data_IF_322200162077
#
_entry.id   IF_322200162077
#
_cell.length_a   1.000
_cell.length_b   1.000
_cell.length_c   1.000
_cell.angle_alpha   90.00
_cell.angle_beta   90.00
_cell.angle_gamma   90.00
#
_symmetry.space_group_name_H-M   'P 1'
#
loop_
_entity.id
_entity.type
_entity.pdbx_description
1 polymer ?
#
# COMPACT_ATOMS: atom_id res chain seq x y z
N UNK A 1 -3.20 -7.70 -7.98
CA UNK A 1 -2.80 -6.81 -7.01
C UNK A 1 -2.06 -7.47 -6.31
N UNK A 2 -1.17 -6.92 -4.95
CA UNK A 2 -0.52 -7.95 -4.37
C UNK A 2 -1.51 -8.82 -3.40
N UNK A 3 -0.88 -9.83 -3.54
CA UNK A 3 -1.58 -11.12 -2.64
C UNK A 3 -2.58 -11.70 -3.07
N UNK A 4 -3.22 -11.77 -4.58
CA UNK A 4 -4.35 -11.90 -4.55
C UNK A 4 -4.60 -13.04 -5.07
N UNK A 5 -3.44 -14.40 -5.46
CA UNK A 5 -4.00 -15.33 -5.46
C UNK A 5 -3.84 -15.98 -3.74
N UNK A 6 -2.93 -15.77 -2.99
CA UNK A 6 -3.16 -16.42 -1.66
C UNK A 6 -4.33 -15.99 -1.24
N UNK A 7 -4.98 -14.75 -1.04
CA UNK A 7 -5.67 -14.28 -0.63
C UNK A 7 -7.01 -15.01 -0.98
N UNK A 8 -7.78 -15.51 -2.01
CA UNK A 8 -8.68 -16.11 -2.72
C UNK A 8 -8.61 -17.35 -2.39
N UNK A 9 -7.24 -18.33 -2.15
CA UNK A 9 -7.67 -19.24 -1.73
C UNK A 9 -7.75 -19.75 -0.01
N UNK A 10 -7.05 -18.64 0.65
CA UNK A 10 -7.67 -18.47 2.35
C UNK A 10 -9.17 -17.97 2.37
N UNK A 11 -9.59 -17.17 1.04
CA UNK A 11 -11.17 -16.95 1.62
C UNK A 11 -12.17 -18.32 1.28
N UNK A 12 -11.66 -18.84 0.42
CA UNK A 12 -12.29 -20.64 -0.03
C UNK A 12 -12.26 -21.00 1.16
N UNK A 13 -11.22 -21.30 1.88
CA UNK A 13 -10.96 -21.83 3.34
C UNK A 13 -12.23 -21.84 4.60
N UNK A 14 -11.86 -20.43 4.37
CA UNK A 14 -12.53 -20.03 5.80
C UNK A 14 -13.81 -19.78 5.37
N UNK A 15 -14.59 -19.49 3.98
CA UNK A 15 -15.83 -19.46 3.59
C UNK A 15 -16.60 -20.82 4.18
N UNK A 16 -15.74 -22.18 3.59
CA UNK A 16 -16.02 -23.44 4.41
C UNK A 16 -16.21 -23.58 5.93
N UNK A 17 -15.16 -23.20 6.29
CA UNK A 17 -15.03 -23.11 8.16
C UNK A 17 -16.54 -22.54 8.30
N UNK A 18 -16.75 -20.91 8.25
CA UNK A 18 -17.99 -20.32 8.78
C UNK A 18 -19.26 -20.89 8.23
N UNK A 19 -19.47 -21.92 6.75
CA UNK A 19 -20.79 -22.45 7.12
C UNK A 19 -21.41 -23.51 7.67
N UNK A 20 -20.24 -23.95 8.58
CA UNK A 20 -20.27 -24.96 9.51
C UNK A 20 -20.26 -24.43 10.78
N UNK A 21 -21.76 -25.01 11.49
CA UNK A 21 -22.25 -24.59 12.55
C UNK A 21 -21.59 -25.02 14.07
N UNK A 22 -21.29 -26.18 13.45
CA UNK A 22 -20.30 -26.45 14.23
C UNK A 22 -18.83 -27.56 13.79
N UNK A 23 -17.75 -27.08 14.70
CA UNK A 23 -16.35 -27.80 14.17
C UNK A 23 -16.05 -28.87 14.80
N UNK A 24 -15.40 -30.09 14.47
CA UNK A 24 -14.96 -31.34 14.83
C UNK A 24 -13.56 -31.00 14.60
N UNK A 25 -12.34 -31.42 15.84
CA UNK A 25 -11.12 -31.30 15.30
C UNK A 25 -10.38 -31.38 13.79
N UNK A 26 -11.38 -32.94 13.29
CA UNK A 26 -11.09 -32.73 11.98
C UNK A 26 -11.32 -31.74 10.89
N UNK A 27 -12.11 -31.11 11.14
CA UNK A 27 -12.99 -29.63 10.13
C UNK A 27 -11.45 -29.00 10.18
N UNK A 28 -11.43 -28.49 11.75
CA UNK A 28 -9.96 -28.00 12.02
C UNK A 28 -8.67 -28.28 11.00
N UNK A 29 -8.23 -29.28 11.70
CA UNK A 29 -7.15 -29.85 10.73
C UNK A 29 -7.27 -30.15 9.31
N UNK A 30 -8.70 -30.56 8.71
CA UNK A 30 -8.70 -30.31 7.13
C UNK A 30 -8.63 -28.96 6.72
N UNK A 31 -8.76 -27.71 7.29
CA UNK A 31 -8.87 -26.62 6.84
C UNK A 31 -7.37 -25.65 7.04
N UNK A 32 -6.83 -26.82 8.36
CA UNK A 32 -5.53 -26.12 8.03
C UNK A 32 -4.28 -26.61 7.40
N UNK A 33 -4.66 -27.93 6.67
CA UNK A 33 -4.12 -28.79 5.81
C UNK A 33 -4.62 -28.11 4.49
N UNK A 34 -5.28 -27.14 3.94
CA UNK A 34 -5.82 -26.70 2.87
C UNK A 34 -5.07 -25.10 3.36
N UNK A 35 -5.15 -24.71 3.99
CA UNK A 35 -4.25 -23.19 4.49
C UNK A 35 -3.05 -23.62 4.37
N UNK A 36 -2.34 -24.69 4.73
CA UNK A 36 -0.82 -25.12 5.07
C UNK A 36 -0.44 -24.92 3.05
N UNK A 37 -1.32 -25.86 2.34
CA UNK A 37 -1.25 -25.79 0.49
C UNK A 37 -0.73 -24.59 0.43
N UNK A 38 -1.88 -23.65 0.56
CA UNK A 38 -2.25 -22.51 0.39
C UNK A 38 -0.74 -21.53 0.58
N UNK A 39 -0.54 -21.63 1.51
CA UNK A 39 0.68 -20.82 1.80
C UNK A 39 2.47 -21.41 1.31
N UNK A 40 2.52 -23.12 1.01
CA UNK A 40 3.57 -23.41 0.11
C UNK A 40 3.27 -22.90 -1.40
N UNK A 41 2.00 -23.02 -1.41
CA UNK A 41 2.06 -22.48 -3.18
C UNK A 41 2.34 -20.74 -3.74
N UNK A 42 1.55 -20.44 -2.35
CA UNK A 42 2.64 -18.90 -2.26
C UNK A 42 4.02 -18.50 -1.96
N UNK A 43 4.74 -19.96 -1.96
CA UNK A 43 5.96 -19.57 -1.61
C UNK A 43 6.68 -19.34 -0.43
N UNK A 44 5.37 -20.14 0.78
CA UNK A 44 6.43 -19.30 1.83
C UNK A 44 7.12 -20.56 2.09
N UNK A 45 8.42 -19.98 3.25
CA UNK A 45 9.04 -21.24 3.64
C UNK A 45 8.89 -22.16 4.52
N UNK A 46 9.00 -23.58 4.45
CA UNK A 46 8.27 -24.58 4.43
C UNK A 46 8.31 -25.01 6.35
N UNK A 47 9.80 -24.20 6.72
CA UNK A 47 9.57 -24.08 8.29
C UNK A 47 8.95 -23.44 8.95
N UNK A 48 8.85 -21.80 8.36
CA UNK A 48 8.02 -21.12 8.58
C UNK A 48 6.37 -21.35 8.48
N UNK A 49 6.03 -22.07 7.31
CA UNK A 49 4.65 -22.85 7.13
C UNK A 49 4.34 -23.81 8.33
N UNK A 50 5.20 -24.63 8.68
CA UNK A 50 5.46 -25.83 9.86
C UNK A 50 4.91 -25.38 10.87
N UNK A 51 5.51 -24.20 11.47
CA UNK A 51 5.30 -23.77 12.93
C UNK A 51 4.21 -22.80 12.70
N UNK A 52 3.92 -21.94 11.93
CA UNK A 52 2.53 -21.63 11.77
C UNK A 52 1.41 -22.48 11.95
N UNK A 53 1.15 -23.39 10.99
CA UNK A 53 0.13 -24.26 10.98
C UNK A 53 -0.18 -25.03 12.63
N UNK A 54 1.31 -25.61 13.41
CA UNK A 54 1.42 -26.35 14.59
C UNK A 54 1.01 -25.17 15.71
N UNK A 55 0.99 -23.77 15.47
CA UNK A 55 0.81 -23.03 16.67
C UNK A 55 -0.75 -22.61 16.63
N UNK A 56 -1.34 -22.20 14.95
CA UNK A 56 -2.47 -22.06 15.07
C UNK A 56 -3.46 -23.48 15.90
N UNK A 57 -3.24 -24.89 15.11
CA UNK A 57 -3.33 -25.91 15.38
C UNK A 57 -3.77 -26.12 16.85
N UNK A 58 -2.56 -25.64 17.84
CA UNK A 58 -2.79 -25.89 19.32
C UNK A 58 -3.73 -25.36 19.76
N UNK A 59 -4.15 -23.78 19.07
CA UNK A 59 -5.02 -22.83 19.90
C UNK A 59 -6.28 -23.27 19.46
N UNK A 60 -6.46 -23.27 17.98
CA UNK A 60 -8.04 -23.42 17.23
C UNK A 60 -8.30 -25.23 17.79
N UNK A 61 -7.99 -26.18 17.99
CA UNK A 61 -8.60 -27.04 19.07
C UNK A 61 -8.82 -27.36 20.36
N UNK A 62 -8.44 -26.09 20.70
CA UNK A 62 -8.63 -25.44 22.62
C UNK A 62 -10.31 -25.49 22.78
N UNK A 63 -10.41 -26.31 23.58
CA UNK A 63 -12.39 -26.74 24.13
C UNK A 63 -13.09 -25.08 23.98
N UNK A 64 -12.34 -24.22 24.20
CA UNK A 64 -12.71 -22.85 24.36
C UNK A 64 -13.40 -22.45 22.56
N UNK A 65 -12.71 -23.09 22.23
CA UNK A 65 -12.62 -22.78 20.56
C UNK A 65 -14.27 -23.43 20.04
N UNK A 66 -13.77 -24.76 20.11
CA UNK A 66 -14.65 -25.83 20.04
C UNK A 66 -16.09 -25.65 20.44
N UNK A 67 -16.33 -25.49 21.78
CA UNK A 67 -17.35 -25.21 22.30
C UNK A 67 -18.22 -24.08 22.26
N UNK A 68 -17.42 -22.62 21.33
CA UNK A 68 -18.10 -21.59 21.47
C UNK A 68 -19.18 -21.09 20.38
N UNK A 69 -19.77 -20.01 20.48
CA UNK A 69 -21.00 -19.74 19.59
C UNK A 69 -20.60 -19.77 18.50
N UNK A 70 -19.25 -19.41 17.63
CA UNK A 70 -19.39 -19.09 16.31
C UNK A 70 -17.81 -19.66 16.31
N UNK A 71 -17.35 -21.13 16.35
CA UNK A 71 -16.20 -21.89 16.28
C UNK A 71 -15.38 -21.68 14.71
N UNK A 72 -15.47 -21.49 13.77
CA UNK A 72 -15.11 -21.03 12.49
C UNK A 72 -14.51 -19.66 13.02
N UNK A 73 -15.67 -18.61 12.95
CA UNK A 73 -15.04 -17.07 13.28
C UNK A 73 -13.63 -17.35 14.01
N UNK A 74 -13.19 -18.19 15.41
CA UNK A 74 -12.70 -17.91 16.30
C UNK A 74 -11.32 -18.49 15.29
N UNK A 75 -11.70 -19.68 14.43
CA UNK A 75 -10.34 -20.05 14.14
C UNK A 75 -9.50 -19.28 13.18
N UNK A 76 -10.59 -18.36 12.30
CA UNK A 76 -10.13 -17.37 11.25
C UNK A 76 -9.54 -16.42 12.34
N UNK A 77 -9.63 -16.10 13.41
CA UNK A 77 -8.94 -14.89 14.37
C UNK A 77 -8.11 -15.28 14.82
N UNK A 78 -8.26 -16.85 15.13
CA UNK A 78 -6.54 -17.44 15.53
C UNK A 78 -5.83 -17.40 14.22
N UNK A 79 -6.00 -17.74 12.94
CA UNK A 79 -5.22 -17.62 11.86
C UNK A 79 -4.62 -15.58 11.19
N UNK A 80 -5.54 -15.17 11.95
CA UNK A 80 -5.14 -13.80 11.81
C UNK A 80 -3.95 -13.05 12.78
N UNK A 81 -4.50 -13.45 14.08
CA UNK A 81 -3.37 -13.53 15.03
C UNK A 81 -1.73 -13.84 14.69
N UNK A 82 -2.04 -15.35 14.51
CA UNK A 82 -0.61 -16.11 14.40
C UNK A 82 -0.07 -15.64 12.41
N UNK A 83 -0.57 -14.82 12.17
CA UNK A 83 -0.27 -13.99 11.09
C UNK A 83 0.71 -12.78 10.98
N UNK A 84 -0.41 -12.05 12.11
CA UNK A 84 0.42 -10.57 12.41
C UNK A 84 1.12 -10.86 13.41
N UNK A 85 1.71 -11.84 14.13
CA UNK A 85 3.05 -11.77 14.94
C UNK A 85 3.85 -12.67 13.96
N UNK A 86 3.87 -13.43 12.69
CA UNK A 86 4.95 -14.51 12.20
C UNK A 86 5.34 -13.08 11.37
N UNK A 87 4.66 -11.99 11.22
CA UNK A 87 5.37 -10.76 10.24
C UNK A 87 5.42 -9.49 11.30
N UNK A 88 5.57 -9.80 12.79
CA UNK A 88 5.88 -9.29 13.52
C UNK A 88 5.17 -8.24 14.64
N UNK A 89 4.51 -8.40 14.73
CA UNK A 89 3.21 -7.95 15.72
C UNK A 89 3.42 -6.46 16.19
N UNK A 90 3.95 -5.75 15.94
CA UNK A 90 4.53 -4.25 15.90
C UNK A 90 4.83 -4.03 15.10
N UNK A 91 4.48 -2.38 14.73
CA UNK A 91 4.33 -1.90 13.71
C UNK A 91 6.70 -0.85 13.84
N UNK A 92 7.69 -1.55 13.51
CA UNK A 92 9.06 -0.79 13.35
C UNK A 92 9.16 0.31 12.79
N UNK A 93 9.85 1.22 13.28
CA UNK A 93 10.39 2.38 12.56
C UNK A 93 11.58 2.22 12.20
N UNK A 94 12.16 3.31 11.32
CA UNK A 94 13.81 3.56 11.13
C UNK A 94 13.96 4.27 12.41
N UNK A 95 14.69 4.21 13.00
CA UNK A 95 15.47 4.65 14.12
C UNK A 95 16.56 6.17 13.85
N UNK A 96 16.58 6.42 14.99
CA UNK A 96 17.55 7.72 15.20
C UNK A 96 18.84 8.22 15.99
N UNK A 97 19.42 8.31 15.66
CA UNK A 97 19.99 8.95 16.93
C UNK A 97 19.82 10.04 17.47
N UNK A 98 19.76 10.01 18.75
CA UNK A 98 19.40 11.38 20.06
C UNK A 98 19.88 12.39 19.89
N UNK A 99 19.24 13.90 19.91
CA UNK A 99 19.49 15.07 19.67
C UNK A 99 19.92 15.26 18.33
N UNK A 100 20.92 16.03 18.26
CA UNK A 100 21.28 16.52 17.11
C UNK A 100 22.67 15.35 16.25
N UNK A 101 22.81 14.37 16.87
CA UNK A 101 23.19 13.62 16.15
C UNK A 101 23.17 12.80 14.77
N UNK A 102 24.12 12.34 14.19
CA UNK A 102 23.92 12.54 12.48
C UNK A 102 23.23 11.19 12.60
N UNK A 103 22.99 10.94 11.99
CA UNK A 103 22.22 9.21 11.64
C UNK A 103 22.39 8.86 10.37
N UNK A 104 22.97 7.64 10.55
CA UNK A 104 23.83 6.93 9.02
C UNK A 104 23.56 5.88 8.41
N UNK A 105 22.31 5.88 7.46
CA UNK A 105 22.09 4.65 7.14
C UNK A 105 22.37 4.47 6.23
N UNK A 106 22.75 2.57 6.03
CA UNK A 106 23.18 1.73 4.60
C UNK A 106 22.12 1.22 4.22
N UNK A 107 22.07 1.66 2.61
CA UNK A 107 21.22 0.87 1.70
C UNK A 107 21.59 -0.76 1.14
N UNK A 108 21.53 -1.54 1.27
CA UNK A 108 21.88 -3.18 1.02
C UNK A 108 21.18 -3.58 0.41
N UNK A 109 21.65 -4.58 -0.76
CA UNK A 109 20.61 -5.75 -1.38
C UNK A 109 21.39 -6.17 -3.01
N UNK A 110 20.52 -6.68 -3.83
CA UNK A 110 21.25 -6.91 -4.76
C UNK A 110 20.79 -6.22 -6.09
N UNK A 111 21.38 -6.49 -7.24
CA UNK A 111 21.17 -5.41 -8.23
C UNK A 111 19.26 -5.47 -8.65
N UNK A 112 18.47 -4.22 -9.06
CA UNK A 112 17.50 -4.65 -9.27
C UNK A 112 16.04 -4.58 -8.11
N UNK A 113 17.13 -4.72 -7.02
CA UNK A 113 16.15 -4.77 -5.45
C UNK A 113 14.87 -3.48 -5.70
N UNK A 114 15.75 -2.48 -6.22
CA UNK A 114 15.15 -1.15 -6.09
C UNK A 114 15.23 -0.21 -4.78
N UNK A 115 17.22 -0.51 -4.65
CA UNK A 115 17.90 0.29 -3.19
C UNK A 115 17.36 1.97 -3.75
N UNK A 116 18.03 2.34 -5.13
CA UNK A 116 18.47 3.76 -5.46
C UNK A 116 16.45 4.77 -5.24
N UNK A 117 15.47 3.79 -6.00
CA UNK A 117 14.48 4.75 -5.98
C UNK A 117 13.80 4.23 -4.42
N UNK A 118 14.00 3.27 -3.50
CA UNK A 118 13.62 3.40 -2.06
C UNK A 118 14.88 4.47 -1.29
N UNK A 119 15.85 4.65 -1.42
CA UNK A 119 17.11 5.46 -0.92
C UNK A 119 16.09 6.84 -0.99
N UNK A 120 15.89 7.34 -2.22
CA UNK A 120 15.05 8.23 -2.22
C UNK A 120 13.67 8.64 -2.05
N UNK A 121 13.02 7.69 -1.89
CA UNK A 121 11.35 7.37 -1.45
C UNK A 121 11.65 7.83 0.22
N UNK A 122 12.48 7.13 0.80
CA UNK A 122 12.58 6.88 2.42
C UNK A 122 13.31 8.63 2.87
N UNK A 123 14.39 9.25 2.00
CA UNK A 123 14.29 10.33 1.84
C UNK A 123 13.37 11.35 2.07
N UNK A 124 12.47 11.09 0.87
CA UNK A 124 11.35 12.00 0.73
C UNK A 124 10.48 12.23 2.14
N UNK A 125 10.23 10.72 2.22
CA UNK A 125 9.24 10.70 3.27
C UNK A 125 9.95 11.30 5.24
N UNK A 126 11.35 11.00 4.95
CA UNK A 126 11.68 11.87 6.12
C UNK A 126 12.01 13.47 5.82
N UNK A 127 11.86 13.80 4.90
CA UNK A 127 11.72 15.04 5.28
C UNK A 127 10.74 15.81 5.47
N UNK A 128 9.48 15.12 5.00
CA UNK A 128 8.28 15.05 4.93
C UNK A 128 7.82 15.58 6.89
N UNK A 129 8.36 14.53 7.51
CA UNK A 129 8.99 14.52 8.87
C UNK A 129 9.82 15.63 9.12
N UNK A 130 10.30 16.81 8.44
CA UNK A 130 11.38 17.68 8.99
C UNK A 130 12.64 17.36 9.11
N UNK A 131 12.85 15.78 8.65
CA UNK A 131 14.04 15.90 9.05
C UNK A 131 14.68 16.22 7.67
N UNK A 132 16.49 16.77 7.54
CA UNK A 132 17.35 17.25 6.55
C UNK A 132 17.92 15.86 6.44
N UNK A 133 17.66 15.47 5.10
CA UNK A 133 18.36 14.29 5.03
C UNK A 133 19.44 14.64 3.49
N UNK A 134 20.50 13.61 3.76
CA UNK A 134 21.96 13.93 2.51
C UNK A 134 21.70 12.09 1.70
N UNK A 135 21.44 12.51 0.61
CA UNK A 135 21.57 10.77 -0.06
C UNK A 135 23.28 10.74 -0.67
N UNK A 136 23.45 10.01 -0.58
CA UNK A 136 25.28 9.33 -1.33
C UNK A 136 25.09 8.59 -2.13
N UNK A 137 25.86 8.68 -3.07
CA UNK A 137 25.87 7.83 -4.45
C UNK A 137 27.19 7.04 -4.08
N UNK A 138 27.16 5.69 -3.51
CA UNK A 138 27.85 4.97 -4.02
C UNK A 138 27.98 3.61 -4.95
N UNK A 139 26.75 3.66 -5.72
CA UNK A 139 26.87 2.92 -6.94
C UNK A 139 27.89 3.35 -7.95
N UNK A 140 29.07 3.23 -7.83
CA UNK A 140 30.06 3.74 -8.82
C UNK A 140 30.29 2.65 -10.10
N UNK A 141 29.73 1.94 -10.21
CA UNK A 141 30.29 0.89 -11.18
C UNK A 141 29.06 1.06 -12.53
N UNK A 142 28.03 1.90 -11.87
CA UNK A 142 26.96 1.92 -13.05
C UNK A 142 26.90 3.70 -12.74
N UNK A 143 27.14 4.43 -14.03
CA UNK A 143 27.01 5.68 -13.71
C UNK A 143 25.81 5.80 -14.16
N UNK A 144 25.05 5.57 -14.70
CA UNK A 144 23.49 5.53 -14.71
C UNK A 144 22.74 5.80 -13.43
N UNK A 145 23.58 5.05 -12.62
CA UNK A 145 22.42 4.68 -11.19
C UNK A 145 22.80 6.00 -10.08
N UNK A 146 24.17 6.71 -10.42
CA UNK A 146 24.41 7.92 -9.88
C UNK A 146 23.78 8.89 -10.09
N UNK A 147 23.27 9.16 -11.62
CA UNK A 147 22.52 9.79 -11.81
C UNK A 147 20.74 9.84 -11.95
N UNK A 148 20.46 8.34 -12.13
CA UNK A 148 19.29 8.08 -11.44
C UNK A 148 18.64 8.58 -9.95
N UNK A 149 19.81 8.27 -8.94
CA UNK A 149 19.96 8.55 -7.60
C UNK A 149 19.71 10.32 -7.49
N UNK A 150 19.98 10.78 -8.29
CA UNK A 150 20.12 12.36 -8.64
C UNK A 150 18.94 13.00 -9.40
N UNK A 151 18.33 12.69 -9.86
CA UNK A 151 17.10 12.94 -10.28
C UNK A 151 15.84 12.07 -9.70
N UNK A 152 15.93 11.16 -8.87
CA UNK A 152 15.08 11.22 -7.74
C UNK A 152 15.31 11.57 -6.63
N UNK A 153 16.28 12.31 -6.68
CA UNK A 153 16.34 13.01 -4.91
C UNK A 153 16.01 14.48 -5.23
N UNK A 154 16.09 15.05 -6.62
CA UNK A 154 15.21 15.97 -7.17
C UNK A 154 14.55 16.05 -7.22
N UNK A 155 13.76 15.25 -7.62
CA UNK A 155 12.07 14.54 -7.99
C UNK A 155 11.65 14.80 -6.01
N UNK A 156 12.48 14.40 -5.06
CA UNK A 156 11.87 14.78 -3.60
C UNK A 156 12.47 15.63 -3.00
N UNK A 157 13.01 16.76 -3.56
CA UNK A 157 13.95 18.07 -3.02
C UNK A 157 14.80 17.88 -2.24
N UNK A 158 15.41 16.55 -2.32
CA UNK A 158 16.59 15.85 -1.38
C UNK A 158 17.72 16.29 -1.98
N UNK A 159 18.98 16.62 -1.27
CA UNK A 159 20.26 16.79 -1.91
C UNK A 159 20.83 15.42 -1.85
N UNK A 160 21.63 15.10 -3.08
CA UNK A 160 22.66 14.13 -3.41
C UNK A 160 24.31 14.54 -3.45
N UNK A 161 24.69 13.71 -2.71
CA UNK A 161 26.52 14.16 -3.23
C UNK A 161 27.01 12.73 -3.48
N UNK A 162 27.73 12.96 -4.72
CA UNK A 162 28.84 12.26 -5.65
C UNK A 162 29.97 13.01 -5.76
N UNK A 163 30.89 11.99 -5.79
CA UNK A 163 32.33 12.15 -6.24
C UNK A 163 32.52 11.61 -7.43
N UNK A 164 31.36 11.14 -8.72
CA UNK A 164 31.63 10.80 -9.75
C UNK A 164 32.10 8.99 -9.57
N UNK A 165 32.37 8.47 -10.98
CA UNK A 165 32.62 7.07 -10.46
C UNK A 165 34.08 6.38 -10.81
N UNK A 166 35.17 7.59 -10.28
CA UNK A 166 36.60 7.17 -10.05
C UNK A 166 37.04 6.92 -8.68
N UNK A 167 36.23 6.95 -7.54
CA UNK A 167 36.86 7.23 -6.36
C UNK A 167 36.23 5.80 -5.43
N UNK A 168 36.56 5.13 -4.69
CA UNK A 168 35.97 4.01 -3.82
C UNK A 168 34.96 4.69 -3.09
N UNK A 169 33.97 3.94 -3.02
CA UNK A 169 32.49 4.05 -2.21
C UNK A 169 33.30 4.15 -1.17
N UNK A 170 33.74 3.58 -0.16
CA UNK A 170 34.18 4.39 1.24
C UNK A 170 34.32 5.57 1.37
N UNK A 171 35.55 5.88 0.55
CA UNK A 171 35.80 7.54 0.61
C UNK A 171 35.09 8.38 0.31
N UNK A 172 34.05 8.03 -1.27
CA UNK A 172 32.61 8.98 -1.15
C UNK A 172 31.63 8.80 0.30
N UNK A 173 31.74 7.79 0.48
CA UNK A 173 30.77 7.83 1.66
C UNK A 173 31.58 8.69 2.47
N UNK A 174 32.51 8.68 3.07
CA UNK A 174 33.55 9.22 4.35
C UNK A 174 33.65 10.65 3.97
N UNK A 175 33.63 11.07 3.02
CA UNK A 175 33.52 12.43 2.61
C UNK A 175 31.94 13.08 2.50
N UNK A 176 30.97 12.37 2.33
CA UNK A 176 29.60 12.69 2.62
C UNK A 176 28.89 13.02 3.72
N UNK A 177 29.84 11.81 5.12
CA UNK A 177 29.23 12.14 6.01
C UNK A 177 30.03 13.69 6.89
N UNK A 178 31.18 13.70 6.37
CA UNK A 178 31.89 15.13 6.55
C UNK A 178 31.39 15.74 6.19
N UNK A 179 30.75 16.47 4.99
CA UNK A 179 30.01 17.55 4.59
C UNK A 179 28.45 17.06 4.86
N UNK A 180 27.75 16.45 5.39
CA UNK A 180 26.96 16.22 6.16
C UNK A 180 26.69 17.08 7.65
N UNK A 181 28.07 16.35 8.12
CA UNK A 181 28.21 17.16 9.47
C UNK A 181 28.12 19.02 9.27
N UNK A 182 29.15 19.14 8.17
CA UNK A 182 29.60 20.55 8.24
C UNK A 182 27.91 21.42 7.70
N UNK A 183 27.42 20.90 6.82
CA UNK A 183 25.58 21.71 6.66
C UNK A 183 24.22 20.99 7.31
N UNK A 184 24.93 20.65 8.53
CA UNK A 184 23.55 20.61 9.28
C UNK A 184 22.78 19.88 9.01
N UNK A 185 23.13 18.19 8.09
CA UNK A 185 21.95 17.12 8.20
C UNK A 185 21.64 16.53 9.07
N UNK A 186 20.49 15.76 9.25
CA UNK A 186 20.40 15.29 10.38
C UNK A 186 20.22 13.70 9.89
N UNK A 187 20.32 13.40 8.79
CA UNK A 187 20.38 11.60 8.32
C UNK A 187 21.25 11.88 7.06
N UNK A 188 22.05 10.90 6.77
CA UNK A 188 22.87 10.45 6.22
C UNK A 188 22.55 9.30 5.51
N UNK A 189 21.84 8.78 4.16
CA UNK A 189 21.67 7.66 3.38
C UNK A 189 22.35 7.08 2.24
N UNK A 190 23.36 6.25 2.51
CA UNK A 190 24.18 5.74 1.58
C UNK A 190 23.71 4.44 0.57
N UNK A 191 23.51 4.42 -0.75
CA UNK A 191 22.90 4.39 -2.00
C UNK A 191 24.02 3.65 -2.24
N UNK A 192 24.18 2.35 -2.15
CA UNK A 192 25.26 1.21 -2.49
C UNK A 192 25.03 0.38 -3.64
N UNK A 193 26.21 0.03 -4.00
CA UNK A 193 25.72 -0.79 -4.96
C UNK A 193 25.19 -1.99 -5.02
N UNK A 194 24.70 -2.87 -6.04
CA UNK A 194 24.42 -4.19 -6.08
C UNK A 194 24.62 -4.47 -7.16
N UNK A 195 24.98 -6.07 -6.74
CA UNK A 195 25.28 -7.10 -7.76
C UNK A 195 24.39 -8.37 -8.03
N UNK A 196 24.51 -9.07 -9.21
CA UNK A 196 23.73 -10.04 -9.18
C UNK A 196 23.01 -11.12 -8.40
N UNK A 197 24.70 -11.22 -7.59
CA UNK A 197 24.88 -12.53 -6.98
C UNK A 197 25.59 -11.92 -5.15
N UNK A 198 25.17 -12.82 -4.21
CA UNK A 198 25.84 -12.12 -3.46
C UNK A 198 27.68 -12.79 -3.37
N UNK A 199 28.42 -12.10 -3.54
CA UNK A 199 29.86 -12.80 -3.80
C UNK A 199 30.67 -12.27 -2.98
N UNK A 200 32.01 -12.01 -2.47
CA UNK A 200 32.77 -11.91 -1.50
C UNK A 200 33.23 -10.16 -1.50
N UNK A 201 33.84 -10.34 -3.11
CA UNK A 201 34.07 -8.34 -3.23
C UNK A 201 33.03 -7.48 -2.22
N UNK A 202 31.56 -8.13 -3.09
CA UNK A 202 30.99 -6.79 -2.40
C UNK A 202 30.37 -6.87 -1.05
N UNK A 203 30.50 -7.97 -0.67
CA UNK A 203 30.52 -8.19 1.08
C UNK A 203 31.66 -7.30 1.62
N UNK A 204 32.93 -7.43 1.18
CA UNK A 204 33.84 -6.87 1.75
C UNK A 204 33.84 -5.11 1.35
N UNK A 205 33.26 -4.99 0.63
CA UNK A 205 33.13 -3.07 0.03
C UNK A 205 31.90 -3.05 0.74
N UNK A 206 30.86 -3.53 1.40
CA UNK A 206 29.83 -3.14 2.30
C UNK A 206 30.30 -3.21 3.89
N UNK A 207 31.18 -3.78 4.02
CA UNK A 207 31.73 -3.81 5.28
C UNK A 207 32.90 -2.31 5.45
N UNK A 208 33.76 -2.77 4.53
CA UNK A 208 34.51 -1.57 4.24
C UNK A 208 33.95 0.54 4.91
N UNK A 209 32.70 0.38 3.65
CA UNK A 209 31.89 1.50 3.45
C UNK A 209 31.06 1.48 5.50
N UNK A 210 30.57 0.34 5.72
CA UNK A 210 29.90 0.65 7.63
C UNK A 210 31.47 0.63 8.29
N UNK A 211 32.48 0.80 8.55
CA UNK A 211 33.67 0.49 9.65
C UNK A 211 34.08 2.34 9.04
N UNK A 212 33.89 2.89 7.90
CA UNK A 212 34.40 3.97 7.50
C UNK A 212 33.88 5.11 7.97
N UNK A 213 32.13 4.88 7.79
CA UNK A 213 31.39 5.56 8.44
C UNK A 213 30.28 5.70 9.84
N UNK A 214 31.00 4.65 10.37
CA UNK A 214 29.83 4.36 11.66
C UNK A 214 28.00 4.61 11.63
N UNK A 215 28.08 3.31 10.46
CA UNK A 215 26.74 2.98 9.90
C UNK A 215 25.69 2.88 11.18
N UNK A 216 24.56 3.71 11.60
CA UNK A 216 23.99 3.49 12.68
C UNK A 216 22.61 2.55 12.33
N UNK A 217 22.47 2.43 11.21
CA UNK A 217 21.55 1.23 10.49
C UNK A 217 21.88 0.69 9.43
N UNK A 218 21.90 -0.20 9.30
CA UNK A 218 21.60 -1.12 7.95
C UNK A 218 20.43 -2.24 7.33
N UNK A 219 19.77 -1.55 6.23
CA UNK A 219 18.60 -1.67 5.74
C UNK A 219 18.97 -2.40 4.64
N UNK A 220 17.91 -3.60 4.63
CA UNK A 220 18.80 -4.48 3.28
C UNK A 220 16.99 -4.47 2.37
N UNK A 221 17.33 -3.86 0.95
CA UNK A 221 16.21 -4.15 0.49
C UNK A 221 15.91 -4.87 -0.41
N UNK A 222 14.88 -5.85 -0.47
CA UNK A 222 14.42 -6.97 -1.58
C UNK A 222 13.22 -6.94 -2.32
N UNK A 223 13.35 -7.53 -3.65
CA UNK A 223 12.30 -7.64 -3.95
C UNK A 223 11.54 -9.15 -3.92
N UNK A 224 9.91 -8.77 -3.25
CA UNK A 224 9.04 -9.40 -3.13
C UNK A 224 9.25 -10.75 -4.54
N UNK A 225 9.12 -9.93 -5.67
CA UNK A 225 8.65 -11.29 -6.57
C UNK A 225 9.84 -12.39 -6.96
N UNK A 226 11.03 -12.22 -5.99
CA UNK A 226 12.07 -13.43 -5.81
C UNK A 226 11.86 -14.27 -5.11
N UNK A 227 10.50 -14.50 -4.45
CA UNK A 227 10.21 -15.10 -3.46
C UNK A 227 11.39 -15.89 -2.54
N UNK A 228 11.53 -17.04 -2.56
CA UNK A 228 12.40 -17.78 -1.52
C UNK A 228 14.09 -17.09 -1.10
N UNK A 229 13.70 -16.76 -2.68
CA UNK A 229 15.47 -15.88 -2.77
C UNK A 229 15.80 -14.74 -2.19
N UNK A 230 14.57 -13.91 -1.66
CA UNK A 230 14.68 -12.89 -0.96
C UNK A 230 14.78 -13.17 0.43
N UNK A 231 14.22 -14.26 1.10
CA UNK A 231 14.61 -15.00 2.17
C UNK A 231 15.99 -15.53 1.79
N UNK A 232 16.35 -16.32 1.54
CA UNK A 232 17.81 -16.30 1.76
C UNK A 232 18.43 -15.52 1.12
N UNK A 233 18.74 -14.60 0.43
CA UNK A 233 19.57 -13.18 0.52
C UNK A 233 19.30 -12.24 1.96
N UNK A 234 17.91 -12.55 2.67
CA UNK A 234 17.69 -11.84 3.69
C UNK A 234 18.73 -12.71 4.61
N UNK A 235 18.56 -13.78 4.75
CA UNK A 235 19.77 -14.78 5.89
C UNK A 235 21.38 -14.20 5.46
N UNK A 236 21.62 -14.43 4.34
CA UNK A 236 23.04 -14.23 4.01
C UNK A 236 23.44 -12.58 4.41
N UNK A 237 22.65 -11.68 4.17
CA UNK A 237 23.52 -10.61 4.34
C UNK A 237 23.12 -10.35 5.78
N UNK A 238 22.40 -10.48 7.11
CA UNK A 238 22.20 -10.77 7.92
C UNK A 238 23.14 -11.56 8.91
N UNK A 239 23.31 -12.55 8.42
CA UNK A 239 25.02 -13.05 8.88
C UNK A 239 25.99 -12.56 8.42
N UNK A 240 26.40 -12.34 7.27
CA UNK A 240 27.99 -11.99 6.39
C UNK A 240 28.39 -10.20 7.09
N UNK A 241 26.78 -9.28 7.29
CA UNK A 241 26.82 -7.82 7.75
C UNK A 241 26.30 -7.35 8.69
N UNK A 242 25.09 -8.30 9.00
CA UNK A 242 24.21 -7.35 10.03
C UNK A 242 23.27 -6.46 9.32
N UNK A 243 22.29 -6.94 9.15
CA UNK A 243 21.13 -5.84 8.98
C UNK A 243 19.93 -5.44 10.30
N UNK A 244 19.39 -4.62 10.26
CA UNK A 244 18.82 -3.44 11.19
C UNK A 244 17.01 -3.88 10.80
N UNK A 245 17.00 -3.91 9.29
CA UNK A 245 15.73 -3.94 9.03
C UNK A 245 15.72 -4.06 7.43
N UNK A 246 14.22 -4.37 6.94
CA UNK A 246 14.24 -5.04 5.70
C UNK A 246 13.02 -3.94 4.96
N UNK A 247 13.35 -3.63 3.77
CA UNK A 247 12.54 -2.79 2.89
C UNK A 247 11.90 -4.30 1.77
N UNK A 248 10.75 -4.20 1.76
CA UNK A 248 10.21 -5.24 0.30
C UNK A 248 9.35 -4.05 -0.88
N UNK A 249 10.08 -4.66 -1.88
CA UNK A 249 10.15 -3.83 -2.73
C UNK A 249 8.69 -4.49 -4.26
N UNK A 250 8.52 -4.01 -4.63
CA UNK A 250 7.57 -4.35 -5.86
C UNK A 250 6.24 -5.44 -5.92
N UNK A 251 5.95 -5.06 -4.60
CA UNK A 251 4.32 -6.23 -4.01
C UNK A 251 3.38 -5.74 -4.35
N UNK A 252 2.84 -4.84 -5.21
CA UNK A 252 2.01 -4.84 -6.26
C UNK A 252 2.18 -5.77 -7.49
N UNK A 253 3.73 -6.44 -7.74
CA UNK A 253 3.29 -7.24 -8.52
C UNK A 253 3.77 -8.81 -8.36
N UNK A 254 3.47 -8.78 -6.89
CA UNK A 254 3.60 -10.27 -6.12
C UNK A 254 2.21 -10.53 -5.53
N UNK A 255 1.68 -11.40 -6.45
CA UNK A 255 0.51 -12.01 -5.51
C UNK A 255 0.73 -13.40 -5.04
N UNK A 256 1.38 -13.84 -4.64
CA UNK A 256 1.71 -14.86 -3.86
C UNK A 256 2.39 -14.18 -2.31
N UNK A 257 3.22 -13.66 -1.83
CA UNK A 257 3.03 -12.52 -0.50
C UNK A 257 4.17 -13.98 0.22
N UNK A 258 5.13 -14.70 -0.52
CA UNK A 258 5.50 -15.56 0.21
C UNK A 258 6.67 -14.95 1.00
N UNK A 259 7.62 -14.53 0.66
CA UNK A 259 8.90 -12.97 0.89
C UNK A 259 8.07 -12.56 1.61
N UNK A 260 7.41 -11.47 2.01
CA UNK A 260 6.26 -10.29 3.23
C UNK A 260 6.17 -11.43 4.33
N UNK A 261 5.58 -12.96 4.19
CA UNK A 261 5.75 -14.22 5.43
C UNK A 261 6.91 -14.17 6.02
N UNK A 262 8.28 -14.98 5.33
CA UNK A 262 8.94 -15.89 5.64
C UNK A 262 10.30 -15.03 6.00
N UNK A 263 9.97 -13.28 6.06
CA UNK A 263 11.45 -12.83 6.02
C UNK A 263 11.75 -12.38 7.84
N UNK A 264 10.83 -12.04 8.20
CA UNK A 264 10.84 -11.76 9.78
C UNK A 264 11.08 -13.30 10.39
N UNK A 265 10.39 -13.93 10.16
CA UNK A 265 10.17 -15.30 10.76
C UNK A 265 11.42 -16.01 10.48
N UNK A 266 12.32 -15.48 9.24
CA UNK A 266 14.41 -16.32 9.13
C UNK A 266 15.02 -15.38 10.14
N UNK A 267 15.25 -14.06 9.39
CA UNK A 267 15.47 -13.31 9.97
C UNK A 267 15.66 -12.75 11.49
N UNK A 268 14.55 -12.39 11.79
CA UNK A 268 14.30 -11.71 13.63
C UNK A 268 14.08 -10.61 12.95
N UNK A 269 14.59 -9.98 11.93
CA UNK A 269 14.38 -8.44 11.42
C UNK A 269 13.22 -8.34 10.94
N UNK A 270 12.75 -6.57 11.18
CA UNK A 270 11.56 -6.22 11.59
C UNK A 270 12.05 -5.68 9.52
N UNK A 271 10.72 -5.42 9.21
CA UNK A 271 10.21 -5.44 8.26
C UNK A 271 9.10 -3.87 8.02
N UNK A 272 10.34 -2.46 7.49
CA UNK A 272 9.95 -1.54 7.98
C UNK A 272 8.94 -0.34 6.87
N UNK A 273 9.04 -1.04 5.67
CA UNK A 273 8.59 -0.65 4.41
C UNK A 273 7.80 -1.79 3.75
N UNK A 274 6.94 -1.43 2.90
CA UNK A 274 6.21 -1.81 1.57
C UNK A 274 5.97 -1.00 0.16
N UNK A 275 7.12 -1.44 -0.91
CA UNK A 275 6.86 -1.27 -1.92
C UNK A 275 5.63 -1.70 -2.70
N UNK A 276 5.06 -0.30 -3.13
CA UNK A 276 3.52 -1.17 -4.05
C UNK A 276 3.12 -0.27 -4.78
N UNK A 277 4.37 0.29 -5.64
CA UNK A 277 4.52 0.90 -6.90
C UNK A 277 5.44 1.60 -7.15
N UNK A 278 5.47 2.43 -8.19
CA UNK A 278 6.84 3.36 -8.58
C UNK A 278 6.99 4.45 -7.63
N UNK A 279 5.86 5.70 -7.43
CA UNK A 279 5.45 6.66 -6.82
C UNK A 279 6.23 6.73 -5.70
N UNK A 280 6.41 8.15 -4.95
CA UNK A 280 6.68 8.24 -3.74
C UNK A 280 5.71 7.95 -2.79
N UNK A 281 4.67 7.85 -2.77
CA UNK A 281 3.13 7.28 -2.29
C UNK A 281 3.04 5.84 -2.02
N UNK A 282 3.86 5.22 -2.80
CA UNK A 282 3.69 3.64 -2.95
C UNK A 282 4.60 3.04 -2.30
N UNK A 283 5.59 3.52 -1.25
CA UNK A 283 5.83 3.02 -0.27
C UNK A 283 5.59 3.43 0.96
N UNK A 284 4.95 2.77 1.61
CA UNK A 284 3.92 2.24 2.63
C UNK A 284 5.30 1.86 3.76
N UNK A 285 4.92 2.69 5.08
CA UNK A 285 4.85 1.57 6.32
C UNK A 285 4.44 0.64 6.61
N UNK A 286 5.41 -0.48 7.07
CA UNK A 286 5.09 -1.63 6.84
C UNK A 286 4.26 -1.87 8.39
N UNK A 287 2.82 -2.04 8.42
CA UNK A 287 1.81 -2.77 9.50
C UNK A 287 1.43 -4.11 9.68
N UNK A 288 2.14 -4.68 10.07
CA UNK A 288 1.49 -6.35 10.16
C UNK A 288 0.38 -6.62 10.69
N UNK A 289 -0.80 -6.14 11.28
CA UNK A 289 -2.09 -5.78 11.30
C UNK A 289 -3.32 -5.82 9.51
N UNK A 290 -2.64 -4.62 8.94
CA UNK A 290 -3.13 -4.33 7.98
C UNK A 290 -2.80 -5.25 6.59
N UNK A 291 -1.39 -5.77 6.79
CA UNK A 291 -1.07 -7.01 5.63
C UNK A 291 -1.65 -7.98 6.01
N UNK A 292 -1.96 -8.87 7.28
CA UNK A 292 -2.19 -9.91 7.66
C UNK A 292 -3.69 -9.89 7.31
N UNK A 293 -4.64 -8.60 7.04
CA UNK A 293 -5.81 -8.21 6.75
C UNK A 293 -6.21 -7.99 5.50
N UNK A 294 -4.76 -7.63 4.64
CA UNK A 294 -5.20 -7.98 3.09
C UNK A 294 -4.86 -9.34 2.87
N UNK A 295 -3.69 -9.98 3.28
CA UNK A 295 -3.43 -11.27 2.86
C UNK A 295 -4.85 -12.31 3.20
N UNK A 296 -5.55 -12.17 4.49
CA UNK A 296 -6.87 -13.06 4.59
C UNK A 296 -8.22 -11.97 3.90
N UNK A 297 -7.99 -11.25 2.63
CA UNK A 297 -9.18 -10.61 2.55
C UNK A 297 -9.96 -9.70 2.75
N UNK A 298 -9.82 -9.90 4.63
CA UNK A 298 -10.72 -8.74 5.06
C UNK A 298 -11.07 -7.47 4.66
N UNK A 299 -10.38 -7.07 3.87
CA UNK A 299 -9.71 -5.70 3.28
C UNK A 299 -9.03 -4.63 4.29
N UNK A 300 -8.32 -3.44 3.61
CA UNK A 300 -7.91 -3.06 4.72
C UNK A 300 -8.23 -1.31 4.53
N UNK A 301 -9.06 -0.92 5.53
CA UNK A 301 -10.00 0.10 5.74
C UNK A 301 -9.71 1.35 6.09
N UNK A 302 -8.22 0.79 6.86
CA UNK A 302 -7.21 1.89 7.69
C UNK A 302 -6.36 2.70 6.91
N UNK A 303 -5.67 2.16 5.69
CA UNK A 303 -5.04 2.78 4.45
C UNK A 303 -5.66 3.14 3.92
N UNK A 304 -6.57 2.91 3.56
CA UNK A 304 -7.94 3.53 2.59
C UNK A 304 -8.16 5.01 2.82
N UNK A 305 -8.63 4.85 4.55
CA UNK A 305 -9.06 6.17 5.18
C UNK A 305 -7.49 6.89 5.29
N UNK A 306 -6.37 6.67 5.73
CA UNK A 306 -4.98 7.02 5.52
C UNK A 306 -4.98 7.91 4.38
N UNK A 307 -4.99 7.32 3.18
CA UNK A 307 -4.84 7.34 1.60
C UNK A 307 -5.65 8.47 1.39
N UNK A 308 -6.61 8.36 1.90
CA UNK A 308 -7.93 9.64 1.70
C UNK A 308 -7.54 11.03 2.34
N UNK A 309 -7.08 10.94 3.62
CA UNK A 309 -6.64 11.95 4.44
C UNK A 309 -5.47 12.78 4.01
N UNK A 310 -4.31 12.09 3.30
CA UNK A 310 -3.20 12.73 2.31
C UNK A 310 -3.58 13.45 1.45
N UNK A 311 -4.53 13.04 0.59
CA UNK A 311 -4.88 13.43 -0.33
C UNK A 311 -6.00 14.52 -0.47
N UNK A 312 -6.65 14.45 0.79
CA UNK A 312 -7.52 16.27 1.43
C UNK A 312 -6.77 16.91 1.38
N UNK A 313 -6.71 17.72 0.71
CA UNK A 313 -5.97 19.42 1.12
C UNK A 313 -7.16 20.11 2.15
N UNK A 314 -6.72 20.23 3.47
CA UNK A 314 -7.49 20.89 4.74
C UNK A 314 -8.82 22.14 4.09
N UNK A 315 -8.14 22.79 3.32
CA UNK A 315 -8.99 23.53 2.57
C UNK A 315 -10.19 23.25 1.59
N UNK A 316 -9.45 22.65 1.18
CA UNK A 316 -10.78 21.61 0.29
C UNK A 316 -11.42 21.14 0.80
N UNK A 317 -11.90 20.14 2.06
CA UNK A 317 -12.29 19.62 2.74
C UNK A 317 -13.25 20.36 3.38
N UNK A 318 -12.97 21.31 3.79
CA UNK A 318 -13.49 22.46 4.50
C UNK A 318 -14.53 23.25 3.91
N UNK A 319 -14.10 23.39 2.48
CA UNK A 319 -15.31 24.05 1.28
C UNK A 319 -15.91 23.23 0.94
N UNK A 320 -15.20 22.06 0.83
CA UNK A 320 -16.60 20.95 0.59
C UNK A 320 -17.48 20.77 1.66
N UNK A 321 -17.47 20.83 3.33
CA UNK A 321 -18.43 20.60 4.06
C UNK A 321 -19.01 21.89 4.02
N UNK A 322 -18.52 23.07 3.73
CA UNK A 322 -19.31 24.54 3.45
C UNK A 322 -20.36 24.39 2.88
N UNK A 323 -19.77 23.70 1.53
CA UNK A 323 -20.79 23.90 0.16
C UNK A 323 -22.22 22.83 0.11
N UNK A 324 -21.53 21.41 1.35
CA UNK A 324 -22.88 20.55 1.56
C UNK A 324 -23.55 20.96 2.44
N UNK A 325 -23.27 21.82 3.39
CA UNK A 325 -23.86 22.16 4.48
C UNK A 325 -24.76 23.32 3.95
N UNK A 326 -24.55 24.30 2.91
CA UNK A 326 -25.79 25.26 1.93
C UNK A 326 -26.15 24.42 0.73
N UNK A 327 -26.38 22.81 0.91
CA UNK A 327 -26.97 22.32 -0.15
C UNK A 327 -26.62 22.49 -1.29
N UNK A 328 -25.34 23.27 -1.99
CA UNK A 328 -24.53 23.66 -3.41
C UNK A 328 -24.28 22.56 -4.10
N UNK A 329 -24.93 21.30 -3.90
CA UNK A 329 -24.17 19.93 -5.06
C UNK A 329 -24.36 20.44 -6.51
N UNK A 330 -23.19 21.04 -7.05
CA UNK A 330 -23.00 21.32 -8.48
C UNK A 330 -22.19 20.75 -9.41
N UNK A 331 -22.22 20.53 -10.72
CA UNK A 331 -21.16 19.71 -11.71
C UNK A 331 -19.63 19.82 -11.58
N UNK A 332 -19.10 21.04 -10.68
CA UNK A 332 -18.43 21.42 -10.54
C UNK A 332 -17.93 20.44 -9.27
N UNK A 333 -18.26 20.77 -8.44
CA UNK A 333 -18.18 19.72 -7.41
C UNK A 333 -18.15 18.35 -7.60
N UNK A 334 -18.98 17.95 -8.72
CA UNK A 334 -19.38 16.31 -9.02
C UNK A 334 -17.57 16.11 -9.95
N UNK A 335 -17.18 16.97 -10.38
CA UNK A 335 -15.57 17.31 -11.24
C UNK A 335 -14.50 16.74 -10.50
N UNK A 336 -14.49 17.75 -9.32
CA UNK A 336 -13.25 17.73 -7.64
C UNK A 336 -13.57 16.53 -7.01
N UNK A 337 -14.39 15.72 -7.00
CA UNK A 337 -15.19 14.37 -6.78
C UNK A 337 -14.32 13.14 -7.26
N UNK A 338 -14.53 13.63 -8.70
CA UNK A 338 -14.15 12.58 -9.75
C UNK A 338 -12.26 13.01 -9.75
N UNK A 339 -12.15 13.90 -9.70
CA UNK A 339 -10.82 13.95 -9.93
C UNK A 339 -9.75 13.77 -8.77
N UNK A 340 -10.24 13.86 -7.33
CA UNK A 340 -9.63 13.16 -6.24
C UNK A 340 -9.88 11.70 -6.15
N UNK A 341 -10.97 10.73 -6.57
CA UNK A 341 -11.01 9.44 -6.81
C UNK A 341 -9.82 8.94 -7.98
N UNK A 342 -9.53 9.80 -8.84
CA UNK A 342 -8.55 9.55 -9.64
C UNK A 342 -7.27 9.73 -8.98
N UNK A 343 -6.87 10.63 -8.17
CA UNK A 343 -5.95 10.89 -7.16
C UNK A 343 -5.49 9.86 -6.54
N UNK A 344 -6.39 9.17 -5.89
CA UNK A 344 -6.39 7.97 -4.86
C UNK A 344 -6.39 6.78 -5.69
N UNK A 345 -5.82 6.67 -6.68
CA UNK A 345 -5.64 5.39 -7.40
C UNK A 345 -6.28 4.28 -8.33
N UNK A 346 -7.37 5.35 -8.89
CA UNK A 346 -8.52 5.14 -9.47
C UNK A 346 -9.13 3.90 -9.21
N UNK A 347 -10.36 3.62 -9.73
CA UNK A 347 -11.85 3.41 -9.15
C UNK A 347 -11.11 1.72 -8.31
N UNK A 348 -10.12 1.43 -9.41
CA UNK A 348 -9.46 -0.29 -9.35
C UNK A 348 -8.61 -0.46 -8.00
N UNK A 349 -8.15 0.72 -7.61
CA UNK A 349 -7.57 0.55 -5.83
C UNK A 349 -8.23 0.59 -4.96
N UNK A 350 -9.18 1.21 -5.12
CA UNK A 350 -10.65 1.95 -4.48
C UNK A 350 -11.42 0.98 -4.02
N UNK A 351 -11.38 -0.23 -5.19
CA UNK A 351 -12.42 -1.55 -5.34
C UNK A 351 -11.50 -2.49 -4.07
N UNK A 352 -10.39 -2.62 -4.61
CA UNK A 352 -9.24 -3.74 -4.03
C UNK A 352 -9.38 -3.49 -2.48
N UNK A 353 -9.61 -2.21 -2.39
CA UNK A 353 -9.39 -1.63 -0.24
C UNK A 353 -10.49 -1.72 0.01
N UNK A 354 -11.91 -2.33 -0.56
CA UNK A 354 -13.02 -2.30 0.37
C UNK A 354 -13.89 -3.63 0.63
N UNK A 355 -13.45 -3.71 2.21
CA UNK A 355 -14.20 -4.94 3.07
C UNK A 355 -15.24 -5.45 2.27
N UNK A 356 -15.77 -6.65 1.89
CA UNK A 356 -17.08 -7.16 1.67
C UNK A 356 -17.31 -7.04 1.09
N UNK A 357 -16.89 -6.54 -0.30
CA UNK A 357 -17.36 -6.21 -2.36
C UNK A 357 -17.10 -7.87 -2.42
N UNK A 358 -16.07 -8.82 -1.84
CA UNK A 358 -15.90 -10.43 -2.02
C UNK A 358 -16.52 -11.32 -1.64
N UNK A 359 -17.39 -10.95 -0.69
CA UNK A 359 -17.90 -11.61 0.28
C UNK A 359 -19.70 -11.71 0.52
N UNK A 360 -20.22 -11.55 -0.60
CA UNK A 360 -21.70 -12.14 -1.12
C UNK A 360 -21.52 -12.80 -2.32
N UNK A 361 -21.58 -14.11 -2.07
CA UNK A 361 -21.84 -14.90 -3.44
C UNK A 361 -22.53 -14.18 -4.35
N UNK A 362 -22.57 -12.96 -4.91
CA UNK A 362 -22.97 -12.54 -6.58
C UNK A 362 -22.06 -12.33 -6.89
N UNK A 363 -21.39 -13.70 -8.29
CA UNK A 363 -20.44 -12.88 -9.04
C UNK A 363 -20.14 -11.04 -9.76
N UNK A 364 -19.48 -10.29 -9.05
CA UNK A 364 -19.33 -9.18 -9.56
C UNK A 364 -19.46 -9.22 -10.48
N UNK A 365 -20.04 -8.22 -11.68
CA UNK A 365 -19.87 -8.34 -12.29
C UNK A 365 -18.87 -7.99 -13.47
N UNK A 366 -18.07 -8.62 -13.93
CA UNK A 366 -16.42 -8.13 -15.14
C UNK A 366 -16.72 -7.23 -15.26
N UNK A 367 -16.26 -5.78 -14.49
CA UNK A 367 -16.39 -4.52 -14.28
C UNK A 367 -14.89 -4.18 -15.53
N UNK A 368 -14.40 -4.29 -16.34
CA UNK A 368 -13.66 -4.20 -17.13
C UNK A 368 -13.03 -2.38 -16.83
N UNK A 369 -12.22 -2.31 -15.98
CA UNK A 369 -11.70 -1.25 -15.00
C UNK A 369 -11.47 -0.72 -16.51
N UNK A 370 -10.64 -0.93 -17.71
CA UNK A 370 -10.62 0.44 -19.00
C UNK A 370 -11.95 0.78 -19.63
N UNK A 371 -13.07 -0.06 -19.53
CA UNK A 371 -14.63 0.41 -20.00
C UNK A 371 -14.78 1.76 -19.16
N UNK A 372 -14.87 1.19 -17.24
CA UNK A 372 -15.24 2.11 -16.33
C UNK A 372 -14.41 3.65 -16.55
N UNK A 373 -12.91 3.70 -17.01
CA UNK A 373 -12.15 4.81 -16.73
C UNK A 373 -12.67 5.53 -17.91
N UNK A 374 -12.30 4.86 -18.88
CA UNK A 374 -13.52 5.38 -20.34
C UNK A 374 -14.59 6.45 -20.55
N UNK A 375 -15.47 5.36 -19.57
CA UNK A 375 -16.98 5.96 -18.90
C UNK A 375 -17.01 6.98 -18.18
N UNK A 376 -15.40 7.36 -17.09
CA UNK A 376 -14.97 8.62 -16.36
C UNK A 376 -14.66 9.65 -16.87
N UNK A 377 -13.87 9.40 -18.49
CA UNK A 377 -13.19 10.51 -19.20
C UNK A 377 -14.27 10.74 -19.88
N UNK A 378 -15.24 10.01 -20.71
CA UNK A 378 -16.63 10.90 -21.36
C UNK A 378 -17.21 11.39 -20.38
N UNK A 379 -17.40 11.21 -19.25
CA UNK A 379 -17.94 11.66 -18.07
C UNK A 379 -17.50 13.53 -17.58
N UNK A 380 -16.31 13.23 -17.60
CA UNK A 380 -15.67 14.60 -17.54
C UNK A 380 -15.58 15.67 -19.12
N UNK A 381 -15.36 14.86 -19.74
CA UNK A 381 -15.66 15.54 -20.86
C UNK A 381 -16.87 16.08 -21.08
N UNK A 382 -18.26 15.68 -21.26
CA UNK A 382 -19.37 16.22 -21.02
C UNK A 382 -19.39 17.61 -20.36
N UNK A 383 -18.83 17.35 -19.11
CA UNK A 383 -19.27 18.53 -18.22
C UNK A 383 -18.10 19.59 -18.25
N UNK A 384 -16.84 19.21 -19.17
CA UNK A 384 -16.18 20.71 -19.66
C UNK A 384 -16.77 21.23 -21.11
N UNK A 385 -17.65 20.68 -21.56
CA UNK A 385 -18.67 20.91 -22.53
C UNK A 385 -19.98 22.11 -21.89
N UNK A 386 -19.83 21.85 -20.48
CA UNK A 386 -20.53 22.76 -19.80
C UNK A 386 -19.97 24.78 -19.93
N UNK A 387 -20.99 25.13 -19.54
CA UNK A 387 -20.26 26.90 -19.47
C UNK A 387 -20.09 26.75 -18.33
N UNK A 388 -19.34 27.45 -17.44
CA UNK A 388 -19.18 27.70 -15.61
C UNK A 388 -20.80 28.00 -15.44
N UNK A 389 -21.81 28.63 -15.92
CA UNK A 389 -23.03 28.61 -15.56
C UNK A 389 -23.52 27.53 -15.31
N UNK A 390 -23.59 26.60 -16.42
CA UNK A 390 -24.40 25.13 -16.66
C UNK A 390 -23.40 24.56 -15.56
N UNK A 391 -22.34 24.20 -15.49
CA UNK A 391 -22.11 23.72 -14.24
C UNK A 391 -22.40 23.72 -13.14
N UNK A 392 -22.56 25.15 -12.40
CA UNK A 392 -23.14 25.59 -11.19
C UNK A 392 -24.79 25.59 -11.09
N UNK A 393 -25.32 26.00 -12.04
CA UNK A 393 -26.91 25.34 -12.47
C UNK A 393 -27.10 24.63 -13.19
N UNK A 394 -27.44 23.46 -12.83
CA UNK A 394 -27.95 22.04 -14.21
C UNK A 394 -29.52 22.68 -14.63
N UNK A 395 -30.15 23.14 -13.56
CA UNK A 395 -31.53 23.66 -14.36
C UNK A 395 -31.61 24.25 -15.63
N UNK A 396 -30.39 24.76 -16.02
CA UNK A 396 -30.27 25.49 -16.96
C UNK A 396 -30.41 24.64 -18.81
N UNK A 397 -30.09 23.41 -18.14
CA UNK A 397 -29.60 22.44 -19.45
C UNK A 397 -31.13 22.35 -19.75
N UNK A 398 -31.32 22.76 -20.46
CA UNK A 398 -32.69 22.83 -21.62
C UNK A 398 -32.15 21.53 -22.96
N UNK A 399 -33.21 21.34 -23.94
CA UNK A 399 -32.34 20.14 -25.29
C UNK A 399 -31.84 20.94 -25.94
N UNK A 400 -31.43 22.38 -26.31
CA UNK A 400 -30.89 22.43 -27.11
C UNK A 400 -29.47 22.97 -26.50
N UNK A 401 -29.10 23.14 -25.18
CA UNK A 401 -28.15 22.96 -24.71
C UNK A 401 -27.04 21.96 -24.55
N UNK A 402 -27.97 20.81 -24.51
CA UNK A 402 -27.96 19.34 -24.20
C UNK A 402 -27.17 19.12 -25.32
N UNK A 403 -27.95 19.34 -26.45
CA UNK A 403 -27.50 19.23 -27.72
C UNK A 403 -25.95 19.50 -28.43
N UNK A 404 -25.64 20.76 -27.59
CA UNK A 404 -24.49 21.54 -28.11
C UNK A 404 -23.66 21.02 -27.34
N UNK A 405 -23.74 20.81 -25.92
CA UNK A 405 -22.83 19.86 -24.89
C UNK A 405 -22.61 18.50 -25.41
N UNK A 406 -23.71 17.62 -26.17
CA UNK A 406 -23.09 16.64 -26.54
C UNK A 406 -22.30 16.51 -27.83
N UNK A 407 -22.29 17.51 -28.61
CA UNK A 407 -21.81 18.34 -29.88
C UNK A 407 -20.00 18.22 -29.17
N UNK A 408 -19.65 19.28 -28.35
CA UNK A 408 -18.73 19.76 -27.81
C UNK A 408 -18.20 18.61 -27.11
N UNK A 409 -18.61 17.54 -26.60
CA UNK A 409 -18.07 16.57 -25.98
C UNK A 409 -17.46 14.88 -26.82
N UNK A 410 -18.18 15.42 -28.06
CA UNK A 410 -17.78 14.09 -28.99
C UNK A 410 -18.83 12.65 -28.67
N UNK A 411 -19.95 12.94 -27.62
CA UNK A 411 -20.78 11.98 -27.34
C UNK A 411 -22.41 11.94 -27.62
N UNK A 412 -23.52 11.32 -27.85
CA UNK A 412 -24.82 11.10 -28.50
C UNK A 412 -25.14 12.24 -26.88
N UNK A 413 -26.24 12.45 -27.53
CA UNK A 413 -27.30 13.40 -26.39
C UNK A 413 -28.23 12.73 -25.34
N UNK A 414 -28.14 11.35 -25.63
CA UNK A 414 -28.45 10.15 -24.33
C UNK A 414 -27.92 10.19 -23.46
N UNK A 415 -25.96 10.40 -23.54
CA UNK A 415 -25.14 10.23 -22.29
C UNK A 415 -25.63 11.27 -21.84
N UNK A 416 -25.42 12.72 -21.99
CA UNK A 416 -25.45 13.96 -21.91
C UNK A 416 -27.19 13.60 -20.84
N UNK A 417 -27.93 13.52 -21.02
CA UNK A 417 -29.58 12.99 -20.30
C UNK A 417 -29.21 11.73 -19.43
N UNK A 418 -28.91 10.88 -19.76
CA UNK A 418 -28.21 10.20 -18.50
C UNK A 418 -27.01 10.68 -17.64
N UNK A 419 -26.02 11.54 -18.06
CA UNK A 419 -25.11 12.05 -16.65
C UNK A 419 -26.12 12.85 -15.74
N UNK A 420 -27.04 13.70 -16.56
CA UNK A 420 -27.97 14.69 -15.47
C UNK A 420 -29.28 13.76 -14.68
N UNK A 421 -29.53 12.99 -15.17
CA UNK A 421 -30.52 11.87 -14.42
C UNK A 421 -29.51 11.55 -13.27
N UNK A 422 -28.32 10.90 -13.40
CA UNK A 422 -27.69 10.21 -12.55
C UNK A 422 -27.76 11.25 -11.09
N UNK A 423 -26.86 12.47 -11.73
CA UNK A 423 -26.25 13.65 -11.19
C UNK A 423 -27.56 13.64 -9.90
N UNK A 424 -28.86 14.35 -10.64
CA UNK A 424 -30.20 14.57 -10.09
C UNK A 424 -30.17 13.33 -8.95
N UNK A 425 -29.85 12.59 -9.35
CA UNK A 425 -29.90 10.40 -8.00
C UNK A 425 -29.17 11.19 -7.02
N UNK A 426 -27.82 11.64 -7.59
CA UNK A 426 -26.59 11.55 -6.49
C UNK A 426 -27.18 12.55 -5.90
N UNK A 427 -27.88 13.49 -5.88
CA UNK A 427 -28.17 15.25 -5.08
C UNK A 427 -29.22 14.65 -4.26
N UNK A 428 -30.02 14.03 -4.59
CA UNK A 428 -31.18 13.26 -4.22
C UNK A 428 -30.57 12.80 -2.68
N UNK A 429 -29.48 11.72 -3.08
CA UNK A 429 -29.23 10.89 -2.29
C UNK A 429 -28.02 11.61 -1.07
N UNK A 430 -27.02 12.55 -1.67
CA UNK A 430 -26.54 13.31 -0.66
C UNK A 430 -27.50 14.07 0.15
N UNK A 431 -28.52 14.55 0.22
CA UNK A 431 -29.79 15.33 0.86
C UNK A 431 -30.31 14.48 2.05
N UNK A 432 -30.26 13.09 1.93
CA UNK A 432 -31.03 12.44 2.42
C UNK A 432 -29.85 11.70 3.78
N UNK A 433 -28.40 11.76 3.17
CA UNK A 433 -27.40 11.31 4.65
C UNK A 433 -27.04 12.51 6.04
N UNK A 434 -27.58 13.62 6.30
CA UNK A 434 -27.32 14.69 7.60
C UNK A 434 -28.55 13.61 7.69
N UNK A 435 -29.54 13.26 7.59
CA UNK A 435 -30.60 12.54 9.05
C UNK A 435 -30.03 11.42 9.45
N UNK A 436 -28.96 10.91 8.44
CA UNK A 436 -28.35 9.13 9.24
C UNK A 436 -27.21 9.04 10.03
N UNK A 437 -26.17 10.66 9.76
CA UNK A 437 -25.56 10.55 10.61
C UNK A 437 -25.00 11.48 11.76
N UNK A 438 -26.65 12.30 12.07
CA UNK A 438 -26.98 12.75 13.26
C UNK A 438 -28.01 12.33 14.59
N UNK A 439 -28.29 10.79 14.60
CA UNK A 439 -29.47 10.81 15.40
C UNK A 439 -29.04 9.99 16.82
N UNK A 440 -28.87 10.77 17.45
CA UNK A 440 -28.26 9.75 18.86
C UNK A 440 -29.73 9.13 18.93
N UNK A 441 -29.47 7.84 19.57
CA UNK A 441 -30.21 6.86 19.95
C UNK A 441 -31.67 6.49 19.32
N UNK A 442 -31.48 5.03 18.99
CA UNK A 442 -32.98 4.10 19.34
C UNK A 442 -32.81 3.33 17.71
N UNK A 443 -32.83 2.12 18.08
CA UNK A 443 -33.76 0.92 17.53
C UNK A 443 -33.47 -0.08 16.00
N UNK A 444 -32.28 -0.95 16.63
CA UNK A 444 -32.60 -2.55 15.45
C UNK A 444 -33.22 -2.01 14.10
N UNK A 445 -32.52 -2.16 13.19
CA UNK A 445 -32.82 -2.45 11.39
C UNK A 445 -31.74 -2.52 10.77
N UNK A 446 -31.02 -3.64 10.39
CA UNK A 446 -30.27 -4.48 10.11
C UNK A 446 -30.41 -3.70 8.38
N UNK A 447 -29.83 -2.97 7.98
CA UNK A 447 -29.11 -2.51 6.67
C UNK A 447 -28.28 -1.96 6.27
N UNK A 448 -27.82 -3.14 5.48
CA UNK A 448 -25.95 -2.54 5.40
C UNK A 448 -25.47 -2.13 4.35
N UNK A 449 -24.72 -1.18 4.31
CA UNK A 449 -23.49 -0.45 3.08
C UNK A 449 -23.84 -0.76 1.87
N UNK A 450 -24.14 -2.04 1.47
CA UNK A 450 -24.14 -2.31 0.02
C UNK A 450 -25.85 -1.19 -0.44
N UNK A 451 -26.43 -0.36 0.37
CA UNK A 451 -27.55 0.64 -0.72
C UNK A 451 -26.56 1.61 -1.03
N UNK A 452 -25.21 1.70 -0.48
CA UNK A 452 -24.61 3.00 -0.58
C UNK A 452 -24.03 3.42 -1.89
N UNK A 453 -23.48 1.92 -2.97
CA UNK A 453 -23.29 2.15 -4.47
C UNK A 453 -23.96 1.98 -5.38
N UNK A 454 -25.03 1.36 -5.50
CA UNK A 454 -26.26 1.25 -6.05
C UNK A 454 -26.87 2.28 -7.16
N UNK A 455 -26.42 3.24 -6.52
CA UNK A 455 -27.08 4.80 -7.18
C UNK A 455 -25.63 5.76 -7.84
N UNK A 456 -24.12 4.86 -7.26
CA UNK A 456 -22.80 5.40 -8.41
C UNK A 456 -23.06 5.15 -9.91
N UNK A 457 -22.38 6.27 -10.75
CA UNK A 457 -22.68 5.87 -12.10
C UNK A 457 -21.54 5.31 -12.46
N UNK A 458 -21.11 3.85 -13.10
CA UNK A 458 -20.53 3.19 -13.45
C UNK A 458 -20.86 2.44 -14.66
#
# INVERSE_FOLDING_TARGET
MAFDSLSEKLQNVFKNLRSKGKLTEDDVKAALKEVKMALLEADVNFKVVKQFTKSVQERAIGQDVMNGLNPGQMVIKIVNEEMIKLMGSETTEIAFRPGKELTIIMMVGLQGAGKTTTTAKIAGKLKSKGKKSLLVACDVYRPAAIEQLKINGEKQGVEVFSMGDKNKPADIAKAAVEHARKNDFNVVIIDTAGRLHIDEDMMAELIEIKEATDVFQTILVVDAMTGQDAVNVAGTFDEKIGIDGVVITKLDGDTRGGAALSIRAVTGKPILYAGMGEKLSDLEQFYPERMASRILGMGDVLSMIEKAQENIDEEQAKKLEQKMRKNEFDFEMYLDSMSQMKKMGGLSSVMGMMPGMGIGGGKMPDIDTDEAEKGMARTEAIIYSMTPEERRNPKLLNPSRKARIARGAGVDVSEVNRLVKQFEQTKKFMKQMPGMMGGKKGRRGGGGLGGLFKGLPF
#
